data_IF_755460783375
#
_entry.id   IF_755460783375
#
_cell.length_a   1.000
_cell.length_b   1.000
_cell.length_c   1.000
_cell.angle_alpha   90.00
_cell.angle_beta   90.00
_cell.angle_gamma   90.00
#
_symmetry.space_group_name_H-M   'P 1'
#
loop_
_entity.id
_entity.type
_entity.pdbx_description
1 polymer ?
#
# COMPACT_ATOMS: atom_id res chain seq x y z
N UNK A 1 26.87 48.86 69.69
CA UNK A 1 26.71 48.07 68.50
C UNK A 1 25.31 47.34 69.30
N UNK A 2 24.04 47.26 68.18
CA UNK A 2 23.87 47.87 66.85
C UNK A 2 22.69 48.51 66.37
N UNK A 3 22.67 49.24 65.80
CA UNK A 3 20.90 49.78 64.98
C UNK A 3 20.62 48.31 64.44
N UNK A 4 19.06 48.20 64.66
CA UNK A 4 17.84 47.34 63.83
C UNK A 4 17.10 48.18 63.55
N UNK A 5 16.05 48.59 62.38
CA UNK A 5 14.51 49.13 62.19
C UNK A 5 14.03 48.11 61.80
N UNK A 6 12.40 48.32 62.18
CA UNK A 6 11.01 47.79 61.71
C UNK A 6 11.18 47.62 60.12
N UNK A 7 10.98 46.57 59.77
CA UNK A 7 10.71 45.95 58.45
C UNK A 7 9.81 45.17 58.48
N UNK A 8 8.17 45.36 57.59
CA UNK A 8 7.37 44.21 57.49
C UNK A 8 7.54 42.84 56.67
N UNK A 9 7.46 42.18 57.01
CA UNK A 9 6.96 41.25 56.12
C UNK A 9 6.26 41.32 54.47
N UNK A 10 7.29 40.68 53.57
CA UNK A 10 6.75 41.01 52.12
C UNK A 10 5.54 39.96 51.63
N UNK A 11 4.31 40.46 51.20
CA UNK A 11 3.00 40.00 50.63
C UNK A 11 3.08 38.89 49.79
N UNK A 12 3.01 37.88 49.97
CA UNK A 12 2.98 36.63 49.09
C UNK A 12 2.31 37.17 48.14
N UNK A 13 2.98 36.90 46.80
CA UNK A 13 3.00 36.41 45.29
C UNK A 13 2.03 35.35 45.27
N UNK A 14 1.27 35.11 44.24
CA UNK A 14 0.40 33.93 43.63
C UNK A 14 1.17 33.11 42.89
N UNK A 15 1.22 31.97 43.64
CA UNK A 15 2.24 30.86 42.24
C UNK A 15 1.22 30.89 41.30
N UNK A 16 2.60 31.26 40.44
CA UNK A 16 1.74 30.88 38.69
C UNK A 16 1.57 29.55 38.80
N UNK A 17 1.20 28.72 38.14
CA UNK A 17 0.92 27.53 37.84
C UNK A 17 1.67 27.38 36.57
N UNK A 18 2.87 26.86 36.90
CA UNK A 18 3.83 26.13 35.94
C UNK A 18 2.82 25.20 34.77
N UNK A 19 2.88 25.23 33.73
CA UNK A 19 2.20 24.26 33.19
C UNK A 19 2.46 22.73 32.75
N UNK A 20 2.40 21.89 33.94
CA UNK A 20 3.00 20.60 33.67
C UNK A 20 2.34 19.81 32.73
N UNK A 21 2.95 19.93 31.39
CA UNK A 21 2.83 19.33 30.60
C UNK A 21 2.63 17.79 30.28
N UNK A 22 2.29 16.87 31.28
CA UNK A 22 2.67 15.55 31.62
C UNK A 22 1.43 15.31 30.85
N UNK A 23 1.89 14.75 29.31
CA UNK A 23 1.18 14.61 28.36
C UNK A 23 0.80 12.88 28.51
N UNK A 24 -0.57 12.44 28.38
CA UNK A 24 -0.97 11.41 29.04
C UNK A 24 -0.57 10.50 27.87
N UNK A 25 -0.31 8.91 28.07
CA UNK A 25 0.20 8.10 27.13
C UNK A 25 -1.20 8.05 25.78
N UNK A 26 -2.28 8.24 25.95
CA UNK A 26 -3.39 8.28 25.26
C UNK A 26 -3.23 9.96 24.18
N UNK A 27 -2.85 10.68 25.13
CA UNK A 27 -2.00 12.04 24.01
C UNK A 27 -1.29 11.99 23.10
N UNK A 28 -0.20 11.11 23.79
CA UNK A 28 1.25 10.29 22.55
C UNK A 28 0.63 9.82 21.67
N UNK A 29 -0.32 8.99 21.78
CA UNK A 29 -0.57 8.22 20.95
C UNK A 29 -2.08 8.76 19.89
N UNK A 30 -2.67 9.63 20.04
CA UNK A 30 -3.54 10.32 19.40
C UNK A 30 -3.01 11.41 18.29
N UNK A 31 -1.70 11.75 18.36
CA UNK A 31 -0.87 12.72 17.37
C UNK A 31 0.05 11.64 16.42
N UNK A 32 -0.06 10.61 16.55
CA UNK A 32 0.88 9.78 15.65
C UNK A 32 0.32 9.73 14.42
N UNK A 33 0.46 9.79 13.33
CA UNK A 33 0.08 9.46 12.05
C UNK A 33 1.30 8.64 11.58
N UNK A 34 0.28 7.31 11.29
CA UNK A 34 0.79 5.84 10.97
C UNK A 34 1.40 6.11 9.35
N UNK A 35 2.41 5.60 9.26
CA UNK A 35 2.53 5.32 7.45
C UNK A 35 1.54 4.67 6.69
N UNK A 36 0.95 4.93 5.62
CA UNK A 36 0.06 4.35 4.81
C UNK A 36 0.96 3.02 4.09
N UNK A 37 0.19 2.25 3.76
CA UNK A 37 0.49 1.14 3.01
C UNK A 37 1.37 1.75 1.88
N UNK A 38 1.46 2.60 1.46
CA UNK A 38 1.61 3.84 -0.19
C UNK A 38 2.86 3.33 -0.86
N UNK A 39 3.82 3.17 0.22
CA UNK A 39 5.01 3.99 -0.09
C UNK A 39 6.15 2.57 0.45
N UNK A 40 6.58 1.80 0.29
CA UNK A 40 7.06 0.52 0.41
C UNK A 40 7.64 0.10 -0.32
N UNK A 41 9.28 -0.08 -0.27
CA UNK A 41 9.88 -0.45 -0.92
C UNK A 41 10.65 -1.79 -0.85
N UNK A 42 10.92 -3.13 -1.77
CA UNK A 42 11.57 -4.00 -1.15
C UNK A 42 13.12 -3.83 -1.89
N UNK A 43 14.39 -4.58 -1.12
CA UNK A 43 15.77 -4.41 -1.31
C UNK A 43 16.21 -5.87 -1.59
N UNK A 44 17.54 -5.92 -1.78
CA UNK A 44 18.44 -7.37 -1.80
C UNK A 44 19.07 -7.61 -0.47
N UNK A 45 19.73 -8.38 -0.72
CA UNK A 45 20.45 -9.40 0.45
C UNK A 45 21.65 -8.76 0.72
N UNK A 46 22.18 -8.78 1.73
CA UNK A 46 23.40 -8.52 2.81
C UNK A 46 23.84 -6.88 2.60
N UNK A 47 23.03 -6.13 1.82
CA UNK A 47 23.76 -5.04 2.50
C UNK A 47 22.91 -4.13 3.99
N UNK A 48 23.84 -3.21 4.62
CA UNK A 48 23.06 -3.38 6.16
C UNK A 48 22.35 -2.02 5.57
N UNK A 49 21.50 -1.32 6.92
CA UNK A 49 20.37 -0.92 6.49
C UNK A 49 20.69 0.44 5.92
N UNK A 50 21.72 1.32 6.66
CA UNK A 50 21.71 2.29 6.72
C UNK A 50 22.49 2.77 5.07
N UNK A 51 23.04 1.60 4.48
CA UNK A 51 23.37 2.07 2.99
C UNK A 51 22.46 2.25 2.08
N UNK A 52 20.67 2.08 2.63
CA UNK A 52 20.03 1.96 1.54
C UNK A 52 19.60 3.66 1.97
N UNK A 53 19.37 3.82 3.42
CA UNK A 53 18.83 4.99 3.85
C UNK A 53 19.68 6.24 3.23
N UNK A 54 21.37 5.99 3.12
CA UNK A 54 22.35 6.77 2.19
C UNK A 54 22.17 7.06 0.48
N UNK A 55 21.46 5.57 0.26
CA UNK A 55 21.19 5.67 -1.11
C UNK A 55 19.79 6.17 -1.46
N UNK A 56 18.88 5.91 -1.18
CA UNK A 56 17.68 7.08 -0.89
C UNK A 56 18.07 8.27 -0.54
N UNK A 57 18.62 8.58 0.61
CA UNK A 57 19.13 10.45 0.73
C UNK A 57 19.52 10.89 -0.68
N UNK A 58 20.40 10.30 -1.33
CA UNK A 58 20.54 11.00 -2.90
C UNK A 58 19.49 11.33 -3.74
N UNK A 59 18.87 10.32 -3.61
CA UNK A 59 17.59 10.18 -4.76
C UNK A 59 16.42 11.65 -3.95
N UNK A 60 16.11 11.74 -2.74
CA UNK A 60 15.01 12.77 -2.36
C UNK A 60 16.20 13.24 -0.88
N UNK A 61 15.37 13.70 -0.54
CA UNK A 61 15.92 15.40 0.82
C UNK A 61 15.61 14.17 2.12
N UNK A 62 16.42 13.83 2.37
CA UNK A 62 16.50 12.98 4.12
C UNK A 62 15.11 12.70 5.10
N UNK A 63 14.95 14.54 5.12
CA UNK A 63 13.61 15.08 5.85
C UNK A 63 11.97 14.09 5.42
N UNK A 64 12.26 13.72 3.98
CA UNK A 64 11.14 13.06 3.52
C UNK A 64 11.33 11.64 3.61
N UNK A 65 12.61 10.54 3.94
CA UNK A 65 12.24 9.73 4.65
C UNK A 65 11.75 9.74 6.09
N UNK A 66 10.51 8.79 5.97
CA UNK A 66 9.81 9.04 7.77
C UNK A 66 10.26 7.75 8.37
N UNK A 67 10.30 6.96 7.83
CA UNK A 67 10.52 5.59 8.25
C UNK A 67 11.21 4.65 7.47
N UNK A 68 11.98 3.97 8.01
CA UNK A 68 12.80 2.25 7.09
C UNK A 68 13.08 1.41 8.55
N UNK A 69 12.93 -0.07 7.62
CA UNK A 69 12.55 -0.91 8.95
C UNK A 69 13.16 -2.40 7.85
N UNK A 70 13.25 -3.33 8.71
CA UNK A 70 13.96 -4.54 7.67
C UNK A 70 12.37 -5.41 7.84
N UNK A 71 11.98 -6.04 7.24
CA UNK A 71 10.52 -6.56 6.77
C UNK A 71 10.70 -8.05 7.30
N UNK A 72 11.68 -8.44 6.12
CA UNK A 72 11.73 -10.12 6.36
C UNK A 72 13.65 -10.40 6.31
N UNK A 73 13.70 -11.56 6.34
CA UNK A 73 15.20 -11.49 5.48
C UNK A 73 15.06 -11.91 3.83
N UNK A 74 15.39 -10.46 3.72
CA UNK A 74 16.09 -9.50 1.76
C UNK A 74 15.12 -8.61 1.53
N UNK A 75 13.95 -8.38 2.64
CA UNK A 75 13.27 -7.07 2.52
C UNK A 75 13.29 -6.16 3.71
N UNK A 76 14.05 -4.85 2.96
CA UNK A 76 13.94 -3.56 3.90
C UNK A 76 13.32 -2.85 2.91
N UNK A 77 12.35 -1.88 3.66
CA UNK A 77 11.18 -0.78 3.06
C UNK A 77 11.79 0.26 4.05
N UNK A 78 11.50 1.28 2.81
CA UNK A 78 11.46 2.54 3.66
C UNK A 78 10.54 3.52 3.18
N UNK A 79 9.80 4.30 3.78
CA UNK A 79 8.48 5.02 4.21
C UNK A 79 9.07 6.51 3.75
N UNK A 80 7.89 6.96 3.02
CA UNK A 80 8.43 8.20 2.61
C UNK A 80 7.05 9.57 2.99
N UNK A 81 7.41 10.95 2.98
CA UNK A 81 6.75 11.72 3.46
C UNK A 81 5.48 12.18 2.53
N UNK A 82 5.10 11.37 0.96
CA UNK A 82 4.20 11.59 0.38
C UNK A 82 4.33 11.00 -1.01
N UNK A 83 3.14 10.21 -1.82
CA UNK A 83 2.98 10.02 -2.70
C UNK A 83 3.89 10.25 -3.82
N UNK A 84 3.78 11.95 -4.36
CA UNK A 84 4.49 12.11 -5.15
C UNK A 84 6.20 11.78 -5.02
N UNK A 85 6.62 12.17 -3.95
CA UNK A 85 8.53 11.75 -3.55
C UNK A 85 8.50 10.07 -3.92
N UNK A 86 7.14 9.00 -3.99
CA UNK A 86 7.58 7.85 -4.19
C UNK A 86 7.46 7.87 -5.63
N UNK A 87 6.52 8.32 -6.51
CA UNK A 87 6.42 8.47 -7.86
C UNK A 87 7.43 8.33 -8.48
N UNK A 88 8.08 10.06 -7.99
CA UNK A 88 9.45 10.40 -8.74
C UNK A 88 10.72 9.32 -8.17
N UNK A 89 10.73 8.48 -6.86
CA UNK A 89 11.67 7.63 -6.90
C UNK A 89 11.28 6.41 -7.90
N UNK A 90 10.54 6.17 -7.77
CA UNK A 90 9.82 4.63 -8.50
C UNK A 90 10.19 4.91 -10.45
N UNK A 91 10.35 6.10 -10.56
CA UNK A 91 10.91 6.35 -12.02
C UNK A 91 12.07 6.33 -12.25
N UNK A 92 13.08 6.08 -11.33
CA UNK A 92 14.45 5.57 -11.52
C UNK A 92 15.01 4.48 -11.52
N UNK A 93 13.69 3.68 -11.20
CA UNK A 93 13.95 2.41 -11.32
C UNK A 93 15.13 1.26 -10.39
N UNK A 94 16.27 2.31 -10.04
CA UNK A 94 17.06 1.17 -9.11
C UNK A 94 18.16 2.11 -8.18
N UNK A 95 18.43 1.92 -7.00
CA UNK A 95 19.05 2.86 -6.39
C UNK A 95 20.87 2.22 -6.84
N UNK A 96 21.69 3.06 -6.46
CA UNK A 96 22.91 2.46 -6.20
C UNK A 96 24.14 2.35 -4.96
N UNK A 97 24.45 1.05 -4.88
CA UNK A 97 24.73 0.80 -3.24
C UNK A 97 26.41 0.20 -3.57
N UNK A 98 27.36 0.94 -3.41
CA UNK A 98 28.75 0.25 -3.70
C UNK A 98 29.06 -0.03 -5.07
N UNK A 99 28.71 0.88 -5.78
CA UNK A 99 28.83 0.97 -7.23
C UNK A 99 28.32 -0.25 -7.87
N UNK A 100 26.82 -0.91 -7.18
CA UNK A 100 25.87 -2.29 -7.76
C UNK A 100 24.79 -1.71 -7.69
N UNK A 101 24.12 -1.49 -8.76
CA UNK A 101 22.61 -1.21 -9.18
C UNK A 101 21.26 -2.10 -8.36
N UNK A 102 20.94 -1.63 -7.29
CA UNK A 102 19.81 -2.56 -6.53
C UNK A 102 18.55 -1.96 -6.81
N UNK A 103 17.66 -2.89 -7.89
CA UNK A 103 15.98 -2.58 -8.44
C UNK A 103 15.48 -2.54 -6.95
N UNK A 104 14.38 -1.46 -6.95
CA UNK A 104 13.68 -1.72 -6.33
C UNK A 104 12.22 -1.63 -6.73
N UNK A 105 11.01 -1.63 -6.14
CA UNK A 105 9.66 -1.96 -6.62
C UNK A 105 8.81 -1.50 -5.15
N UNK A 106 7.70 -0.81 -6.12
CA UNK A 106 6.75 -0.79 -5.04
C UNK A 106 6.21 -2.18 -4.29
N UNK A 107 5.79 -1.72 -3.07
CA UNK A 107 4.98 -2.96 -2.28
C UNK A 107 3.87 -3.13 -2.45
N UNK A 108 2.68 -2.01 -2.40
CA UNK A 108 1.35 -1.97 -3.19
C UNK A 108 1.21 -2.20 -4.91
N UNK A 109 0.57 -3.61 -4.98
CA UNK A 109 0.60 -3.99 -6.32
C UNK A 109 -0.46 -3.16 -7.04
N UNK A 110 -0.10 -2.60 -7.71
CA UNK A 110 -0.85 -1.77 -9.03
C UNK A 110 -1.84 -2.41 -9.45
N UNK A 111 -2.45 -3.59 -9.53
CA UNK A 111 -2.74 -4.61 -9.94
C UNK A 111 -3.74 -5.33 -8.86
N UNK A 112 -5.08 -5.27 -8.56
CA UNK A 112 -5.81 -6.43 -7.88
C UNK A 112 -5.99 -7.66 -8.61
N UNK A 113 -6.15 -8.78 -8.14
CA UNK A 113 -6.48 -9.86 -9.00
C UNK A 113 -8.21 -9.95 -8.76
N UNK A 114 -8.85 -10.89 -10.01
CA UNK A 114 -10.63 -10.54 -9.91
C UNK A 114 -10.49 -12.07 -10.31
N UNK A 115 -11.05 -13.18 -9.46
CA UNK A 115 -11.50 -14.24 -10.01
C UNK A 115 -13.45 -14.14 -9.99
N UNK A 116 -13.36 -14.67 -11.26
CA UNK A 116 -14.53 -14.90 -11.88
C UNK A 116 -15.09 -15.97 -11.66
N UNK A 117 -16.09 -16.48 -11.03
CA UNK A 117 -16.75 -18.31 -10.78
C UNK A 117 -17.90 -18.34 -10.83
N UNK A 118 -18.00 -19.44 -11.58
CA UNK A 118 -19.52 -19.95 -12.45
C UNK A 118 -19.34 -19.51 -13.92
N UNK A 119 -18.54 -19.28 -14.08
CA UNK A 119 -18.56 -18.84 -15.67
C UNK A 119 -18.40 -20.12 -16.49
N UNK A 120 -19.40 -20.36 -17.05
CA UNK A 120 -19.12 -21.29 -18.43
C UNK A 120 -18.31 -20.98 -19.11
N UNK A 121 -17.35 -22.27 -19.38
CA UNK A 121 -16.21 -22.04 -20.56
C UNK A 121 -16.43 -21.46 -22.20
N UNK A 122 -18.07 -21.85 -21.97
CA UNK A 122 -17.99 -21.67 -23.63
C UNK A 122 -18.14 -19.95 -23.91
N UNK A 123 -18.40 -19.21 -23.28
CA UNK A 123 -18.42 -18.01 -22.88
C UNK A 123 -17.32 -17.43 -23.53
N UNK A 124 -16.89 -16.31 -24.41
CA UNK A 124 -16.30 -16.08 -24.95
C UNK A 124 -15.48 -14.54 -24.28
N UNK A 125 -13.80 -14.58 -23.92
CA UNK A 125 -13.66 -13.96 -22.70
C UNK A 125 -14.27 -12.32 -23.41
N UNK A 126 -14.37 -11.95 -24.84
CA UNK A 126 -14.66 -10.61 -25.19
C UNK A 126 -15.61 -10.15 -25.06
N UNK A 127 -16.85 -11.04 -24.57
CA UNK A 127 -18.30 -10.85 -23.59
C UNK A 127 -18.22 -10.21 -22.53
N UNK A 128 -17.05 -11.17 -21.98
CA UNK A 128 -16.74 -11.10 -20.70
C UNK A 128 -16.02 -9.54 -19.98
N UNK A 129 -15.32 -9.35 -21.31
CA UNK A 129 -14.27 -8.27 -21.11
C UNK A 129 -15.59 -6.70 -21.19
N UNK A 130 -16.51 -6.78 -21.90
CA UNK A 130 -17.10 -5.90 -22.31
C UNK A 130 -18.51 -6.04 -20.89
N UNK A 131 -18.52 -7.04 -20.13
CA UNK A 131 -19.37 -6.66 -19.59
C UNK A 131 -18.42 -5.87 -17.96
N UNK A 132 -17.44 -6.61 -18.11
CA UNK A 132 -16.66 -5.77 -17.14
C UNK A 132 -16.22 -4.25 -17.49
N UNK A 133 -16.09 -3.93 -17.95
CA UNK A 133 -16.02 -2.69 -18.83
C UNK A 133 -16.96 -1.65 -18.53
N UNK A 134 -18.67 -2.31 -19.34
CA UNK A 134 -19.46 -1.93 -18.64
C UNK A 134 -19.84 -1.15 -17.16
N UNK A 135 -19.26 -2.10 -16.56
CA UNK A 135 -19.09 -1.68 -15.16
C UNK A 135 -18.49 -0.12 -14.47
N UNK A 136 -17.49 -0.02 -15.83
CA UNK A 136 -16.61 0.96 -15.73
C UNK A 136 -15.44 0.77 -14.62
N UNK A 137 -15.07 -0.45 -14.56
CA UNK A 137 -13.90 -0.85 -14.13
C UNK A 137 -13.22 -1.01 -15.67
N UNK A 138 -11.58 -0.68 -15.51
CA UNK A 138 -10.83 -1.02 -16.67
C UNK A 138 -10.15 -2.18 -15.79
N UNK A 139 -10.24 -2.90 -16.86
CA UNK A 139 -8.89 -4.10 -16.74
C UNK A 139 -7.15 -3.76 -17.16
N UNK A 140 -6.84 -4.15 -16.32
CA UNK A 140 -4.91 -4.12 -16.92
C UNK A 140 -4.26 -5.36 -17.68
N UNK A 141 -5.10 -6.42 -17.35
CA UNK A 141 -4.51 -7.86 -18.06
C UNK A 141 -5.45 -8.32 -19.29
N UNK A 142 -5.69 -9.14 -19.90
CA UNK A 142 -6.13 -9.91 -20.70
C UNK A 142 -7.06 -10.68 -19.48
N UNK A 143 -8.27 -11.72 -19.70
CA UNK A 143 -9.22 -12.32 -19.49
C UNK A 143 -8.22 -13.90 -19.50
N UNK A 144 -8.24 -14.88 -18.31
CA UNK A 144 -7.50 -16.31 -18.64
C UNK A 144 -8.08 -17.07 -17.59
N UNK A 145 -8.04 -18.51 -18.27
CA UNK A 145 -8.70 -19.30 -17.74
C UNK A 145 -7.63 -19.70 -16.29
N UNK A 146 -8.40 -19.98 -15.44
CA UNK A 146 -7.52 -20.67 -14.33
C UNK A 146 -6.86 -21.86 -14.14
N UNK A 147 -5.85 -22.29 -13.77
CA UNK A 147 -5.26 -23.48 -13.34
C UNK A 147 -6.68 -24.48 -12.71
N UNK A 148 -7.30 -25.68 -13.28
CA UNK A 148 -7.76 -26.71 -11.90
C UNK A 148 -6.88 -27.17 -10.85
N UNK A 149 -5.71 -26.71 -10.51
CA UNK A 149 -5.05 -27.15 -9.45
C UNK A 149 -4.35 -28.37 -9.01
N UNK A 150 -5.01 -29.44 -10.54
CA UNK A 150 -4.47 -30.36 -10.60
C UNK A 150 -2.51 -30.12 -10.91
N UNK A 151 -1.86 -31.60 -10.54
CA UNK A 151 -0.40 -31.40 -11.29
C UNK A 151 -0.18 -31.47 -12.33
N UNK A 152 -1.35 -31.95 -13.27
CA UNK A 152 -1.05 -31.69 -14.67
C UNK A 152 -1.93 -30.14 -15.25
N UNK A 153 -0.95 -30.11 -16.50
CA UNK A 153 -0.65 -28.56 -16.39
C UNK A 153 -1.84 -28.40 -18.11
N UNK A 154 -2.36 -29.43 -18.08
CA UNK A 154 -3.44 -29.67 -19.22
C UNK A 154 -5.26 -29.78 -18.98
N UNK A 155 -5.31 -29.03 -17.53
CA UNK A 155 -6.91 -29.44 -17.10
C UNK A 155 -6.81 -27.76 -16.66
N UNK A 156 -7.76 -26.38 -17.17
CA UNK A 156 -8.51 -25.53 -16.92
C UNK A 156 -9.26 -25.72 -16.26
N UNK A 157 -9.94 -24.98 -15.12
CA UNK A 157 -10.91 -24.20 -14.14
C UNK A 157 -12.01 -23.92 -14.93
N UNK A 158 -13.38 -24.12 -14.41
CA UNK A 158 -14.38 -23.31 -14.91
C UNK A 158 -14.46 -22.42 -14.37
N UNK A 159 -13.45 -21.16 -14.25
CA UNK A 159 -13.28 -19.94 -13.64
C UNK A 159 -12.04 -19.19 -14.35
N UNK A 160 -12.79 -17.64 -14.57
CA UNK A 160 -11.61 -17.14 -15.07
C UNK A 160 -11.06 -16.46 -14.47
N UNK A 161 -9.43 -15.69 -14.47
CA UNK A 161 -8.86 -14.94 -13.30
C UNK A 161 -8.52 -13.51 -14.54
N UNK A 162 -8.53 -12.24 -13.61
CA UNK A 162 -7.93 -11.01 -14.57
C UNK A 162 -7.78 -10.35 -13.40
N UNK A 163 -7.24 -9.25 -14.03
CA UNK A 163 -6.22 -7.55 -12.82
C UNK A 163 -7.12 -6.48 -13.50
N UNK A 164 -7.08 -6.20 -12.52
CA UNK A 164 -7.66 -4.94 -12.39
C UNK A 164 -6.93 -3.65 -11.66
N UNK A 165 -7.26 -2.51 -11.58
CA UNK A 165 -6.85 -0.86 -10.94
C UNK A 165 -7.52 -1.26 -9.63
N UNK A 166 -6.60 -1.35 -8.56
CA UNK A 166 -7.28 -1.09 -6.88
C UNK A 166 -8.48 -0.16 -7.06
N UNK A 167 -8.06 1.02 -7.44
CA UNK A 167 -9.30 2.08 -7.13
C UNK A 167 -10.72 1.70 -7.90
N UNK A 168 -10.98 0.70 -8.66
CA UNK A 168 -12.23 0.06 -9.18
C UNK A 168 -12.72 -0.99 -8.16
N UNK A 169 -11.88 -1.44 -7.13
CA UNK A 169 -12.90 -2.80 -6.11
C UNK A 169 -13.94 -2.38 -5.98
N UNK A 170 -14.21 -1.15 -5.30
CA UNK A 170 -15.51 -0.95 -4.54
C UNK A 170 -16.67 -1.12 -5.94
N UNK A 171 -16.21 -0.81 -7.61
CA UNK A 171 -17.11 -0.84 -8.08
C UNK A 171 -17.61 -2.41 -8.26
N UNK A 172 -16.75 -3.52 -8.00
CA UNK A 172 -16.89 -4.97 -8.27
C UNK A 172 -18.20 -5.49 -7.47
N UNK A 173 -18.71 -5.89 -8.36
CA UNK A 173 -20.75 -6.24 -8.10
C UNK A 173 -20.33 -7.69 -6.85
N UNK A 174 -20.85 -8.19 -5.96
CA UNK A 174 -20.81 -9.74 -5.62
C UNK A 174 -21.40 -10.41 -6.97
N UNK A 175 -21.89 -10.32 -7.97
CA UNK A 175 -22.12 -10.80 -8.65
C UNK A 175 -22.59 -10.14 -10.27
N UNK A 176 -22.59 -10.61 -11.30
CA UNK A 176 -22.52 -10.37 -13.08
C UNK A 176 -23.54 -10.92 -13.57
N UNK A 177 -24.06 -10.73 -14.14
CA UNK A 177 -24.82 -11.49 -15.12
C UNK A 177 -24.66 -11.09 -16.63
N UNK A 178 -23.61 -12.42 -17.30
CA UNK A 178 -23.39 -12.22 -18.55
C UNK A 178 -24.21 -12.93 -19.23
N UNK A 179 -24.80 -12.43 -20.40
CA UNK A 179 -25.80 -13.10 -21.22
C UNK A 179 -24.85 -12.79 -22.43
N UNK A 180 -24.66 -14.02 -23.14
CA UNK A 180 -23.98 -14.76 -24.62
C UNK A 180 -25.22 -14.99 -25.16
N UNK A 181 -26.09 -14.31 -26.39
CA UNK A 181 -27.09 -14.51 -26.89
C UNK A 181 -26.66 -15.28 -27.97
N UNK A 182 -25.59 -16.24 -27.71
CA UNK A 182 -25.41 -17.14 -28.89
C UNK A 182 -26.01 -18.42 -29.08
N UNK A 183 -26.85 -18.51 -27.75
CA UNK A 183 -27.56 -19.98 -27.17
C UNK A 183 -29.04 -19.81 -26.84
N UNK A 184 -29.25 -19.52 -27.91
CA UNK A 184 -31.05 -19.43 -28.22
C UNK A 184 -31.43 -21.08 -28.43
N UNK A 185 -30.98 -22.02 -28.25
CA UNK A 185 -31.07 -23.56 -28.34
C UNK A 185 -30.55 -24.31 -27.21
N UNK A 186 -30.88 -23.96 -25.91
CA UNK A 186 -31.71 -24.89 -25.05
C UNK A 186 -31.98 -24.13 -23.77
N UNK A 187 -32.81 -24.04 -23.36
CA UNK A 187 -33.42 -24.13 -21.86
C UNK A 187 -33.06 -25.36 -21.01
N UNK A 188 -31.62 -25.08 -20.53
CA UNK A 188 -31.87 -25.90 -18.83
C UNK A 188 -32.05 -25.05 -18.28
N UNK A 189 -33.17 -25.53 -17.45
CA UNK A 189 -33.67 -25.20 -15.86
C UNK A 189 -32.56 -25.37 -14.88
N UNK A 190 -32.31 -24.57 -14.34
CA UNK A 190 -31.64 -24.71 -12.74
C UNK A 190 -32.10 -23.78 -11.94
#
# INVERSE_FOLDING_TARGET
MSDDPDINPPLSTPNSPQPNTQTTFTETTANVSFPKKDQIFNTIQDVPQIEYIKAFSLLTSPNNIKFASRVSYNMFCTYFASKNIVEQIIAKHYITINNSEIPYRRLINLAERIILSNVQPVIPHDIIAKAINNLSIKMLSPITFMKAGFSNDEFEAASDDNYIYPEHSDKIPSSILIIDNKDMDRPWLY
#
